data_IF_471997006515
#
_entry.id   IF_471997006515
#
_cell.length_a   1.000
_cell.length_b   1.000
_cell.length_c   1.000
_cell.angle_alpha   90.00
_cell.angle_beta   90.00
_cell.angle_gamma   90.00
#
_symmetry.space_group_name_H-M   'P 1'
#
loop_
_entity.id
_entity.type
_entity.pdbx_description
1 polymer ?
#
# COMPACT_ATOMS: atom_id res chain seq x y z
N UNK A 1 -18.87 16.56 -4.30
CA UNK A 1 -17.60 15.41 -4.75
C UNK A 1 -18.12 14.17 -5.05
N UNK A 2 -17.24 13.83 -5.92
CA UNK A 2 -16.86 12.44 -6.42
C UNK A 2 -16.96 11.12 -5.22
N UNK A 3 -18.06 10.76 -5.47
CA UNK A 3 -17.87 9.67 -4.86
C UNK A 3 -16.39 8.43 -4.75
N UNK A 4 -15.84 8.71 -5.80
CA UNK A 4 -14.31 7.92 -5.87
C UNK A 4 -13.60 8.59 -4.94
N UNK A 5 -13.69 10.00 -4.70
CA UNK A 5 -12.47 10.53 -3.85
C UNK A 5 -12.90 10.49 -2.48
N UNK A 6 -14.59 10.36 -2.18
CA UNK A 6 -14.50 10.12 -0.60
C UNK A 6 -13.92 8.64 0.04
N UNK A 7 -13.44 7.81 -1.00
CA UNK A 7 -12.68 5.99 -1.32
C UNK A 7 -11.40 6.75 -0.97
N UNK A 8 -10.70 7.31 -2.09
CA UNK A 8 -8.96 7.31 -2.34
C UNK A 8 -8.69 8.70 -1.71
N UNK A 9 -9.15 9.84 -0.86
CA UNK A 9 -8.37 10.39 -0.23
C UNK A 9 -8.24 9.76 1.39
N UNK A 10 -8.39 8.97 1.87
CA UNK A 10 -8.50 8.31 3.32
C UNK A 10 -7.45 7.35 2.99
N UNK A 11 -7.03 7.10 1.62
CA UNK A 11 -5.95 6.00 1.42
C UNK A 11 -4.96 7.01 0.95
N UNK A 12 -5.18 7.79 0.42
CA UNK A 12 -4.14 8.74 0.31
C UNK A 12 -3.99 9.57 1.13
N UNK A 13 -4.36 9.81 2.73
CA UNK A 13 -4.17 10.26 3.53
C UNK A 13 -3.14 8.95 4.66
N UNK A 14 -3.53 8.30 4.69
CA UNK A 14 -3.12 6.50 4.83
C UNK A 14 -1.58 6.35 4.82
N UNK A 15 -1.66 6.79 2.80
CA UNK A 15 -0.18 6.35 2.72
C UNK A 15 1.05 7.59 2.95
N UNK A 16 0.38 8.73 3.28
CA UNK A 16 0.97 10.16 3.46
C UNK A 16 1.73 9.61 5.30
N UNK A 17 0.59 8.94 5.79
CA UNK A 17 1.06 9.08 7.67
C UNK A 17 1.92 7.84 7.52
N UNK A 18 1.63 6.71 6.71
CA UNK A 18 2.49 5.82 6.67
C UNK A 18 3.84 6.09 5.76
N UNK A 19 4.40 6.65 4.96
CA UNK A 19 5.38 6.98 4.57
C UNK A 19 6.45 8.02 5.67
N UNK A 20 5.59 8.71 6.62
CA UNK A 20 6.57 9.24 7.17
C UNK A 20 6.98 8.70 8.97
N UNK A 21 5.95 7.80 9.10
CA UNK A 21 6.14 6.62 10.01
C UNK A 21 7.05 5.61 9.95
N UNK A 22 6.93 5.18 8.60
CA UNK A 22 8.06 3.65 8.00
C UNK A 22 9.16 3.97 7.26
N UNK A 23 9.40 5.05 6.77
CA UNK A 23 9.98 5.61 5.59
C UNK A 23 9.67 5.52 4.43
N UNK A 24 11.31 4.90 3.67
CA UNK A 24 11.14 4.05 2.26
C UNK A 24 11.03 2.76 2.25
N UNK A 25 10.59 2.10 3.63
CA UNK A 25 10.23 0.14 3.65
C UNK A 25 10.45 -0.31 2.74
N UNK A 26 9.04 0.58 1.60
CA UNK A 26 8.14 -0.38 0.63
C UNK A 26 9.54 -0.65 -0.14
N UNK A 27 9.82 1.04 -0.79
CA UNK A 27 11.15 1.02 -1.69
C UNK A 27 12.12 0.17 -1.78
N UNK A 28 12.52 0.07 0.01
CA UNK A 28 13.68 -0.82 0.09
C UNK A 28 13.75 -2.13 -0.06
N UNK A 29 12.60 -2.94 0.36
CA UNK A 29 12.15 -4.21 -0.10
C UNK A 29 11.64 -4.10 -1.44
N UNK A 30 11.16 -3.50 -2.05
CA UNK A 30 11.17 -3.62 -3.97
C UNK A 30 12.33 -3.36 -4.58
N UNK A 31 13.21 -2.99 -4.14
CA UNK A 31 14.58 -2.79 -4.68
C UNK A 31 15.68 -4.13 -4.12
N UNK A 32 15.60 -4.55 -3.27
CA UNK A 32 16.12 -6.12 -2.34
C UNK A 32 15.37 -6.82 -3.41
N UNK A 33 13.85 -7.30 -3.56
CA UNK A 33 13.31 -8.38 -3.77
C UNK A 33 12.82 -8.12 -5.09
N UNK A 34 12.70 -7.04 -5.50
CA UNK A 34 12.45 -6.62 -7.43
C UNK A 34 10.88 -7.15 -7.37
N UNK A 35 10.10 -7.22 -8.15
CA UNK A 35 8.39 -6.99 -8.57
C UNK A 35 8.32 -7.83 -7.81
N UNK A 36 8.80 -8.75 -6.74
CA UNK A 36 8.07 -10.29 -6.23
C UNK A 36 7.57 -9.73 -4.85
N UNK A 37 8.17 -8.52 -4.35
CA UNK A 37 7.60 -7.99 -2.97
C UNK A 37 6.72 -7.15 -3.15
N UNK A 38 5.92 -6.35 -4.45
CA UNK A 38 4.49 -6.43 -4.43
C UNK A 38 3.38 -7.44 -4.91
N UNK A 39 4.54 -8.58 -5.54
CA UNK A 39 3.51 -9.46 -5.74
C UNK A 39 2.90 -10.68 -4.14
N UNK A 40 3.84 -10.41 -3.47
CA UNK A 40 4.05 -11.30 -1.66
C UNK A 40 2.91 -10.45 -1.16
N UNK A 41 3.20 -9.29 -1.32
CA UNK A 41 2.26 -8.42 -0.58
C UNK A 41 0.81 -8.31 -1.28
N UNK A 42 0.45 -8.38 -2.73
CA UNK A 42 -0.69 -8.49 -2.61
C UNK A 42 -1.48 -10.14 -2.93
N UNK A 43 -0.31 -10.78 -2.94
CA UNK A 43 -1.05 -12.25 -2.42
C UNK A 43 -1.23 -12.38 -1.09
N UNK A 44 -0.81 -11.68 0.13
CA UNK A 44 -1.58 -11.72 1.28
C UNK A 44 -2.46 -11.40 1.48
N UNK A 45 -2.79 -9.84 0.94
CA UNK A 45 -4.06 -8.78 0.79
C UNK A 45 -5.24 -9.72 0.48
N UNK A 46 -4.92 -10.58 -0.87
CA UNK A 46 -5.95 -11.52 -1.44
C UNK A 46 -6.64 -12.57 -0.80
N UNK A 47 -5.55 -13.44 -0.35
CA UNK A 47 -5.69 -14.03 0.89
C UNK A 47 -6.68 -14.20 2.34
N UNK A 48 -6.10 -13.00 2.87
CA UNK A 48 -7.43 -12.29 3.62
C UNK A 48 -8.93 -11.92 3.23
N UNK A 49 -9.12 -11.40 1.54
CA UNK A 49 -10.02 -10.93 1.18
C UNK A 49 -10.62 -11.98 0.81
N UNK A 50 -9.84 -13.45 0.87
CA UNK A 50 -10.81 -14.66 0.41
C UNK A 50 -11.22 -15.10 1.70
N UNK A 51 -10.32 -15.09 2.72
CA UNK A 51 -11.26 -15.53 4.10
C UNK A 51 -12.22 -14.74 4.72
N UNK A 52 -11.77 -13.32 4.74
CA UNK A 52 -13.12 -12.94 4.91
C UNK A 52 -14.44 -12.62 4.37
N UNK A 53 -14.39 -13.28 2.68
CA UNK A 53 -15.97 -13.11 1.88
C UNK A 53 -15.70 -14.51 2.04
N UNK A 54 -15.36 -15.71 2.76
CA UNK A 54 -15.94 -17.24 3.06
C UNK A 54 -16.85 -17.07 4.26
N UNK A 55 -15.80 -16.57 5.19
CA UNK A 55 -16.57 -16.76 6.42
C UNK A 55 -16.91 -15.70 7.27
N UNK A 56 -18.23 -15.23 7.62
CA UNK A 56 -18.85 -14.75 8.00
C UNK A 56 -18.12 -13.99 9.87
N UNK A 57 -16.95 -12.67 9.14
CA UNK A 57 -16.05 -12.69 10.27
C UNK A 57 -16.28 -12.81 11.54
N UNK A 58 -15.75 -14.11 12.63
CA UNK A 58 -15.58 -14.15 13.71
C UNK A 58 -14.73 -13.42 14.13
N UNK A 59 -13.77 -12.15 13.98
CA UNK A 59 -13.23 -11.40 14.25
C UNK A 59 -13.21 -10.16 13.87
N UNK A 60 -13.90 -9.31 14.68
CA UNK A 60 -13.89 -7.93 14.86
C UNK A 60 -13.12 -6.65 13.90
N UNK A 61 -11.79 -7.11 14.09
CA UNK A 61 -10.58 -5.85 14.22
C UNK A 61 -9.71 -5.27 12.59
N UNK A 62 -10.17 -6.19 11.68
CA UNK A 62 -10.24 -5.62 10.28
C UNK A 62 -10.80 -6.23 9.19
N UNK A 63 -11.54 -5.65 8.49
CA UNK A 63 -12.70 -4.96 8.08
C UNK A 63 -12.27 -5.47 6.09
N UNK A 64 -13.44 -6.33 5.05
CA UNK A 64 -12.50 -5.88 4.02
C UNK A 64 -12.38 -4.86 3.24
N UNK A 65 -12.88 -3.59 3.81
CA UNK A 65 -12.79 -2.21 3.46
C UNK A 65 -11.39 -1.90 3.56
N UNK A 66 -11.21 -2.32 4.66
CA UNK A 66 -9.58 -2.00 4.84
C UNK A 66 -8.64 -2.84 4.52
N UNK A 67 -8.93 -3.75 4.05
CA UNK A 67 -8.17 -4.97 3.34
C UNK A 67 -8.30 -4.28 1.59
N UNK A 68 -8.99 -3.90 1.25
CA UNK A 68 -9.30 -3.33 -0.10
C UNK A 68 -8.67 -1.87 0.09
N UNK A 69 -8.87 -1.19 0.74
CA UNK A 69 -7.72 0.03 1.01
C UNK A 69 -6.18 0.01 1.10
N UNK A 70 -5.44 -1.44 1.73
CA UNK A 70 -4.47 -1.71 1.56
C UNK A 70 -3.68 -2.11 0.24
N UNK A 71 -5.04 -2.80 -0.60
CA UNK A 71 -4.27 -3.57 -1.74
C UNK A 71 -4.54 -2.05 -2.69
N UNK A 72 -5.03 -0.82 -2.57
CA UNK A 72 -5.16 0.05 -3.48
C UNK A 72 -3.66 0.69 -2.82
N UNK A 73 -3.65 0.89 -1.33
CA UNK A 73 -2.17 1.21 -1.39
C UNK A 73 -0.89 1.09 -1.46
N UNK A 74 -1.01 -0.38 -1.76
CA UNK A 74 0.28 -1.36 -2.16
C UNK A 74 0.72 -0.77 -3.98
N UNK A 75 -0.68 -1.08 -4.83
CA UNK A 75 -0.92 -0.52 -5.93
C UNK A 75 -0.37 1.08 -6.05
N UNK A 76 -0.76 1.93 -5.27
CA UNK A 76 -0.23 2.78 -5.48
C UNK A 76 1.13 3.40 -4.88
N UNK A 77 1.79 2.47 -4.18
CA UNK A 77 3.21 2.59 -3.63
C UNK A 77 4.23 1.96 -4.86
N UNK A 78 3.61 0.79 -5.43
CA UNK A 78 4.38 0.82 -6.96
C UNK A 78 4.25 1.54 -8.41
N UNK A 79 2.85 2.15 -8.11
CA UNK A 79 2.81 3.36 -8.93
C UNK A 79 3.88 4.43 -8.73
N UNK A 80 4.11 4.78 -7.76
CA UNK A 80 4.69 5.65 -7.13
C UNK A 80 6.36 5.77 -7.40
N UNK A 81 6.99 4.24 -7.05
CA UNK A 81 7.83 3.58 -7.25
C UNK A 81 8.46 3.69 -9.12
N UNK A 82 7.65 3.10 -9.78
CA UNK A 82 7.64 2.91 -11.18
C UNK A 82 7.58 4.37 -11.56
N UNK A 83 7.26 5.68 -11.26
CA UNK A 83 7.30 6.85 -11.74
C UNK A 83 8.46 7.69 -11.38
N UNK A 84 9.04 7.00 -9.75
CA UNK A 84 9.53 7.48 -8.91
C UNK A 84 11.26 6.86 -9.29
N UNK A 85 11.33 6.11 -10.66
CA UNK A 85 12.35 5.80 -10.81
C UNK A 85 13.73 6.56 -11.11
N UNK A 86 13.44 7.74 -11.53
CA UNK A 86 14.62 9.02 -11.74
C UNK A 86 14.82 9.50 -10.50
N UNK A 87 14.18 9.15 -9.52
CA UNK A 87 14.46 9.88 -8.18
C UNK A 87 14.84 9.06 -6.80
N UNK A 88 14.32 7.95 -7.16
CA UNK A 88 14.64 6.49 -5.83
C UNK A 88 16.36 6.75 -5.69
N UNK A 89 17.21 7.21 -6.65
CA UNK A 89 18.52 7.05 -6.57
C UNK A 89 19.45 8.08 -6.37
N UNK A 90 18.21 9.51 -5.82
CA UNK A 90 19.10 10.99 -6.18
C UNK A 90 18.47 11.98 -4.74
N UNK A 91 17.44 11.59 -4.17
CA UNK A 91 16.90 12.37 -3.06
C UNK A 91 16.84 11.30 -1.81
N UNK A 92 17.70 10.03 -1.41
CA UNK A 92 17.91 9.82 -0.13
C UNK A 92 19.18 11.18 0.43
N UNK A 93 18.37 12.08 0.68
CA UNK A 93 19.06 13.48 1.27
C UNK A 93 18.47 14.55 2.25
N UNK A 94 18.46 14.37 3.15
CA UNK A 94 17.61 14.83 4.22
C UNK A 94 17.93 16.76 3.27
N UNK A 95 17.01 17.59 3.61
CA UNK A 95 16.85 18.85 2.95
C UNK A 95 15.39 18.75 1.90
N UNK A 96 13.85 19.45 2.53
CA UNK A 96 13.83 20.45 3.63
C UNK A 96 12.53 20.29 4.53
#
# INVERSE_FOLDING_TARGET
>A
MNEFLEILTPVAELLKRKNTDYGNNYCETRREFGPTALLLRLNDKFGRLKTLTKQQAQVKDESIEDTLKDIIGYCTLELRYLRDEKTCGLTCGWYV
#
